data_IF_470959098795
#
_entry.id   IF_470959098795
#
_cell.length_a   1.000
_cell.length_b   1.000
_cell.length_c   1.000
_cell.angle_alpha   90.00
_cell.angle_beta   90.00
_cell.angle_gamma   90.00
#
_symmetry.space_group_name_H-M   'P 1'
#
loop_
_entity.id
_entity.type
_entity.pdbx_description
1 polymer ?
#
# COMPACT_ATOMS: atom_id res chain seq x y z
N UNK A 1 -0.44 -34.13 -5.01
CA UNK A 1 -1.27 -33.00 -4.22
C UNK A 1 -1.56 -31.73 -5.04
N UNK A 2 -0.78 -31.45 -6.08
CA UNK A 2 -0.81 -30.48 -7.68
C UNK A 2 -2.35 -30.37 -8.58
N UNK A 3 -3.25 -31.27 -8.07
CA UNK A 3 -4.68 -31.01 -8.78
C UNK A 3 -5.60 -30.93 -8.16
N UNK A 4 -5.48 -30.41 -6.78
CA UNK A 4 -6.34 -29.80 -5.86
C UNK A 4 -6.52 -28.40 -5.92
N UNK A 5 -5.66 -27.75 -6.28
CA UNK A 5 -5.50 -26.08 -6.66
C UNK A 5 -6.21 -26.03 -7.41
N UNK A 6 -6.39 -26.15 -8.87
CA UNK A 6 -6.71 -25.92 -10.07
C UNK A 6 -8.30 -26.16 -9.81
N UNK A 7 -8.53 -26.84 -8.81
CA UNK A 7 -10.26 -27.16 -8.67
C UNK A 7 -10.79 -26.15 -7.99
N UNK A 8 -10.00 -25.10 -6.71
CA UNK A 8 -10.48 -23.89 -6.33
C UNK A 8 -10.57 -23.04 -6.44
N UNK A 9 -9.75 -22.76 -7.39
CA UNK A 9 -10.09 -21.29 -8.73
C UNK A 9 -11.39 -21.97 -9.25
N UNK A 10 -11.44 -22.93 -10.02
CA UNK A 10 -12.26 -23.29 -10.89
C UNK A 10 -13.76 -22.50 -9.77
N UNK A 11 -14.02 -23.44 -8.57
CA UNK A 11 -15.26 -23.59 -8.00
C UNK A 11 -15.43 -21.57 -7.50
N UNK A 12 -14.29 -20.92 -7.17
CA UNK A 12 -14.88 -19.13 -6.76
C UNK A 12 -15.33 -18.80 -7.92
N UNK A 13 -15.10 -18.48 -9.02
CA UNK A 13 -15.82 -18.44 -10.42
C UNK A 13 -17.26 -18.70 -10.48
N UNK A 14 -17.58 -19.63 -10.32
CA UNK A 14 -19.35 -20.59 -10.23
C UNK A 14 -20.03 -19.77 -8.98
N UNK A 15 -19.46 -19.10 -7.96
CA UNK A 15 -20.46 -18.92 -7.09
C UNK A 15 -20.76 -17.51 -6.49
N UNK A 16 -19.97 -16.23 -7.62
CA UNK A 16 -20.57 -14.92 -7.56
C UNK A 16 -22.27 -15.03 -8.19
N UNK A 17 -23.28 -14.39 -7.70
CA UNK A 17 -24.07 -13.89 -8.53
C UNK A 17 -24.00 -13.26 -9.53
N UNK A 18 -24.77 -13.65 -10.44
CA UNK A 18 -24.72 -13.31 -11.81
C UNK A 18 -25.98 -12.49 -11.91
N UNK A 19 -25.34 -11.17 -11.35
CA UNK A 19 -26.14 -9.65 -11.64
C UNK A 19 -26.05 -9.78 -13.03
N UNK A 20 -27.46 -10.08 -14.08
CA UNK A 20 -27.30 -9.77 -15.71
C UNK A 20 -27.71 -8.23 -15.62
N UNK A 21 -26.49 -7.71 -15.60
CA UNK A 21 -26.68 -6.38 -16.61
C UNK A 21 -26.44 -7.12 -17.70
N UNK A 22 -27.19 -6.67 -19.02
CA UNK A 22 -27.51 -6.97 -20.23
C UNK A 22 -26.23 -5.87 -20.97
N UNK A 23 -24.93 -6.44 -20.48
CA UNK A 23 -23.52 -6.09 -20.93
C UNK A 23 -22.87 -7.24 -22.09
N UNK A 24 -22.36 -6.40 -22.78
CA UNK A 24 -21.40 -7.35 -23.27
C UNK A 24 -20.20 -7.60 -22.94
N UNK A 25 -19.84 -8.75 -22.82
CA UNK A 25 -18.59 -9.51 -22.02
C UNK A 25 -17.85 -8.98 -22.99
N UNK A 26 -16.17 -8.70 -21.46
CA UNK A 26 -14.90 -8.15 -22.46
C UNK A 26 -14.67 -9.22 -23.18
N UNK A 27 -14.47 -9.68 -24.01
CA UNK A 27 -13.45 -10.74 -25.22
C UNK A 27 -12.00 -10.86 -24.59
N UNK A 28 -11.54 -11.66 -23.77
CA UNK A 28 -9.79 -11.85 -23.25
C UNK A 28 -9.23 -12.70 -24.59
N UNK A 29 -8.00 -11.95 -24.58
CA UNK A 29 -7.08 -12.54 -25.51
C UNK A 29 -7.04 -14.00 -25.89
N UNK A 30 -6.59 -14.34 -27.05
CA UNK A 30 -6.71 -15.96 -27.37
C UNK A 30 -5.18 -16.33 -26.91
N UNK A 31 -4.94 -16.76 -26.11
CA UNK A 31 -3.23 -17.58 -25.42
C UNK A 31 -2.91 -17.86 -26.64
N UNK A 32 -1.68 -17.71 -27.79
CA UNK A 32 -1.09 -18.97 -28.38
C UNK A 32 -0.69 -19.79 -27.79
N UNK A 33 -0.76 -21.01 -28.73
CA UNK A 33 -0.30 -22.25 -28.09
C UNK A 33 1.24 -22.65 -27.88
N UNK A 34 1.73 -21.71 -28.31
CA UNK A 34 3.52 -21.78 -28.68
C UNK A 34 3.84 -21.05 -27.31
N UNK A 35 3.12 -20.88 -26.41
CA UNK A 35 3.09 -20.36 -25.07
C UNK A 35 3.14 -21.43 -23.99
N UNK A 36 3.77 -22.22 -23.28
CA UNK A 36 3.73 -23.11 -22.25
C UNK A 36 3.87 -22.74 -21.24
N UNK A 37 4.99 -22.03 -20.36
CA UNK A 37 4.74 -21.69 -19.31
C UNK A 37 3.58 -20.51 -18.75
N UNK A 38 3.53 -20.76 -17.34
CA UNK A 38 2.09 -20.06 -16.88
C UNK A 38 2.55 -18.97 -16.67
N UNK A 39 3.85 -18.27 -16.00
CA UNK A 39 4.04 -17.04 -16.16
C UNK A 39 4.51 -16.48 -17.45
N UNK A 40 4.41 -16.57 -18.72
CA UNK A 40 4.49 -16.32 -19.81
C UNK A 40 2.76 -16.24 -20.59
N UNK A 41 2.42 -17.32 -20.31
CA UNK A 41 0.64 -17.01 -20.99
C UNK A 41 -0.11 -16.21 -19.67
N UNK A 42 0.45 -16.01 -18.33
CA UNK A 42 0.03 -14.61 -17.68
C UNK A 42 0.42 -13.38 -18.00
N UNK A 43 1.70 -13.37 -18.11
CA UNK A 43 2.35 -12.08 -19.37
C UNK A 43 1.40 -11.53 -20.40
N UNK A 44 1.14 -12.67 -21.33
CA UNK A 44 0.55 -12.14 -22.39
C UNK A 44 -1.06 -11.86 -22.01
N UNK A 45 -1.85 -12.79 -21.24
CA UNK A 45 -3.08 -11.98 -21.22
C UNK A 45 -2.82 -10.76 -20.37
N UNK A 46 -2.30 -10.44 -19.42
CA UNK A 46 -2.48 -9.00 -18.47
C UNK A 46 -1.59 -7.92 -19.65
N UNK A 47 -0.79 -8.45 -20.35
CA UNK A 47 -0.38 -7.02 -21.55
C UNK A 47 -1.50 -6.61 -23.02
N UNK A 48 -2.73 -7.74 -22.92
CA UNK A 48 -3.25 -7.96 -24.15
C UNK A 48 -4.54 -8.07 -23.33
N UNK A 49 -5.05 -7.62 -21.81
CA UNK A 49 -6.55 -7.78 -21.12
C UNK A 49 -7.02 -6.66 -21.88
N UNK A 50 -6.66 -5.74 -22.54
CA UNK A 50 -7.98 -4.70 -22.95
C UNK A 50 -7.92 -4.26 -24.15
N UNK A 51 -7.18 -5.11 -25.08
CA UNK A 51 -7.00 -4.95 -26.54
C UNK A 51 -8.40 -4.80 -26.95
N UNK A 52 -9.52 -5.69 -26.55
CA UNK A 52 -10.91 -5.96 -27.25
C UNK A 52 -11.71 -4.74 -26.72
N UNK A 53 -11.19 -4.04 -25.85
CA UNK A 53 -11.86 -2.70 -25.02
C UNK A 53 -12.06 -1.70 -25.93
N UNK A 54 -13.07 -1.18 -26.43
CA UNK A 54 -13.39 0.24 -27.27
C UNK A 54 -13.44 1.19 -25.67
N UNK A 55 -12.47 2.05 -25.74
CA UNK A 55 -13.08 3.30 -24.59
C UNK A 55 -13.58 4.09 -25.03
N UNK A 56 -13.92 4.57 -26.01
CA UNK A 56 -14.42 5.12 -27.29
C UNK A 56 -16.28 4.61 -26.67
N UNK A 57 -16.24 3.73 -26.64
CA UNK A 57 -17.52 3.42 -26.12
C UNK A 57 -18.20 3.61 -24.75
N UNK A 58 -18.90 4.76 -24.74
CA UNK A 58 -19.34 5.53 -23.23
C UNK A 58 -20.47 4.69 -22.83
N UNK A 59 -20.96 3.77 -23.24
CA UNK A 59 -21.84 3.03 -22.89
C UNK A 59 -20.96 1.29 -21.57
N UNK A 60 -20.21 1.47 -21.83
CA UNK A 60 -19.11 0.65 -21.31
C UNK A 60 -17.80 0.84 -20.23
N UNK A 61 -17.25 2.28 -21.57
CA UNK A 61 -16.18 2.63 -20.16
C UNK A 61 -16.45 3.43 -19.28
N UNK A 62 -18.07 4.52 -18.97
CA UNK A 62 -18.26 5.23 -18.09
C UNK A 62 -19.45 3.97 -17.37
N UNK A 63 -19.81 2.96 -17.89
CA UNK A 63 -19.88 1.96 -16.76
C UNK A 63 -19.30 0.98 -15.46
N UNK A 64 -19.34 2.16 -14.54
CA UNK A 64 -18.73 2.04 -12.85
C UNK A 64 -18.33 0.22 -13.26
N UNK A 65 -19.67 -0.16 -12.61
CA UNK A 65 -20.00 -1.94 -12.35
C UNK A 65 -19.19 -2.92 -13.51
N UNK A 66 -19.29 -2.63 -14.36
CA UNK A 66 -18.61 -3.09 -15.39
C UNK A 66 -17.14 -2.94 -15.75
N UNK A 67 -16.53 -1.56 -15.13
CA UNK A 67 -15.01 -1.53 -15.69
C UNK A 67 -14.66 -2.41 -14.28
N UNK A 68 -14.92 -2.20 -13.52
CA UNK A 68 -14.95 -2.64 -11.55
C UNK A 68 -14.54 -3.97 -11.73
N UNK A 69 -15.74 -4.81 -12.78
CA UNK A 69 -15.40 -6.22 -12.34
C UNK A 69 -14.70 -6.64 -13.66
N UNK A 70 -14.15 -5.99 -14.86
CA UNK A 70 -13.00 -6.44 -15.50
C UNK A 70 -11.94 -5.73 -15.30
N UNK A 71 -11.52 -4.84 -14.26
CA UNK A 71 -10.71 -4.60 -13.69
C UNK A 71 -10.00 -5.17 -12.39
N UNK A 72 -11.24 -6.17 -11.61
CA UNK A 72 -10.91 -7.12 -10.95
C UNK A 72 -10.68 -8.31 -11.57
N UNK A 73 -10.68 -8.46 -12.16
CA UNK A 73 -10.10 -10.12 -13.47
C UNK A 73 -8.97 -9.52 -13.96
N UNK A 74 -8.94 -8.33 -14.41
CA UNK A 74 -7.24 -7.84 -14.28
C UNK A 74 -6.21 -8.32 -13.47
N UNK A 75 -6.69 -7.41 -12.69
CA UNK A 75 -5.67 -7.42 -11.02
C UNK A 75 -5.60 -8.80 -10.59
N UNK A 76 -6.65 -10.12 -11.06
CA UNK A 76 -6.20 -11.01 -10.74
C UNK A 76 -5.21 -12.01 -11.31
N UNK A 77 -5.23 -11.83 -12.19
CA UNK A 77 -3.58 -12.23 -13.44
C UNK A 77 -2.64 -11.95 -13.00
N UNK A 78 -2.37 -10.59 -12.61
CA UNK A 78 -1.11 -9.58 -12.18
C UNK A 78 -0.28 -10.88 -11.62
N UNK A 79 -0.75 -11.53 -10.03
CA UNK A 79 0.65 -12.27 -9.60
C UNK A 79 1.36 -13.28 -10.15
N UNK A 80 0.82 -13.60 -11.45
CA UNK A 80 1.16 -15.01 -12.09
C UNK A 80 2.00 -14.94 -12.98
N UNK A 81 2.24 -13.11 -13.36
CA UNK A 81 3.18 -12.00 -14.35
C UNK A 81 4.37 -11.73 -13.50
N UNK A 82 5.08 -11.55 -14.29
CA UNK A 82 6.53 -10.68 -14.70
C UNK A 82 6.05 -9.78 -14.14
N UNK A 83 6.99 -8.76 -13.08
CA UNK A 83 7.15 -7.49 -13.15
C UNK A 83 6.76 -7.05 -14.29
N UNK A 84 8.13 -6.96 -15.46
CA UNK A 84 7.93 -6.23 -16.90
C UNK A 84 6.64 -6.58 -17.32
N UNK A 85 5.53 -7.08 -17.43
CA UNK A 85 4.34 -7.40 -18.27
C UNK A 85 3.81 -6.62 -17.72
N UNK A 86 3.78 -6.31 -15.99
CA UNK A 86 2.30 -5.93 -14.93
C UNK A 86 2.88 -4.36 -15.44
N UNK A 87 4.31 -4.04 -15.56
CA UNK A 87 4.12 -2.57 -15.99
C UNK A 87 3.75 -2.24 -17.70
N UNK A 88 4.41 -3.03 -18.55
CA UNK A 88 3.49 -3.05 -19.88
C UNK A 88 2.05 -3.14 -19.92
N UNK A 89 1.40 -3.63 -19.03
CA UNK A 89 -0.07 -3.88 -18.95
C UNK A 89 0.13 -2.55 -18.63
N UNK A 90 -0.01 -1.84 -16.93
CA UNK A 90 -0.60 -0.49 -16.73
C UNK A 90 -0.70 0.84 -17.80
N UNK A 91 0.73 0.49 -18.67
CA UNK A 91 0.70 1.55 -19.41
C UNK A 91 0.30 1.45 -21.17
N UNK A 92 -0.37 -0.18 -21.10
CA UNK A 92 -1.28 -0.41 -22.16
C UNK A 92 -2.71 0.19 -21.90
N UNK A 93 -3.12 -0.02 -20.79
CA UNK A 93 -4.40 0.27 -20.46
C UNK A 93 -4.17 1.73 -20.43
N UNK A 94 -3.54 2.50 -19.89
CA UNK A 94 -3.65 4.21 -19.44
C UNK A 94 -3.50 4.41 -20.47
N UNK A 95 -2.93 4.10 -21.67
CA UNK A 95 -2.68 4.80 -22.76
C UNK A 95 -3.87 4.72 -23.79
N UNK A 96 -4.54 3.52 -23.71
CA UNK A 96 -6.16 3.10 -24.53
C UNK A 96 -7.25 4.06 -24.16
N UNK A 97 -7.10 4.07 -22.38
CA UNK A 97 -8.57 4.86 -21.70
C UNK A 97 -8.36 6.34 -21.54
N UNK A 98 -6.87 6.89 -21.69
CA UNK A 98 -6.33 8.29 -21.64
C UNK A 98 -6.72 9.08 -22.86
N UNK A 99 -7.31 8.06 -23.90
CA UNK A 99 -8.03 8.77 -25.26
C UNK A 99 -9.67 9.60 -24.62
N UNK A 100 -10.47 9.02 -23.50
CA UNK A 100 -11.07 8.83 -22.76
C UNK A 100 -11.45 9.55 -21.18
N UNK A 101 -11.83 10.89 -21.44
CA UNK A 101 -11.82 11.37 -19.70
C UNK A 101 -12.62 10.17 -18.88
N UNK A 102 -13.85 10.39 -19.20
CA UNK A 102 -14.49 9.31 -18.43
C UNK A 102 -13.87 8.14 -18.05
N UNK A 103 -13.54 7.18 -19.31
CA UNK A 103 -12.77 6.36 -19.09
C UNK A 103 -11.88 6.26 -18.52
N UNK A 104 -10.48 7.07 -18.62
CA UNK A 104 -9.87 7.10 -17.63
C UNK A 104 -10.46 7.55 -15.98
N UNK A 105 -11.09 8.36 -15.62
CA UNK A 105 -10.98 8.97 -14.10
C UNK A 105 -12.06 7.69 -13.82
N UNK A 106 -12.56 6.75 -14.39
CA UNK A 106 -12.82 5.42 -13.76
C UNK A 106 -12.03 4.22 -13.58
N UNK A 107 -10.96 4.64 -14.51
CA UNK A 107 -9.86 3.63 -14.36
C UNK A 107 -8.79 4.12 -13.18
N UNK A 108 -8.59 5.72 -12.73
CA UNK A 108 -7.99 6.09 -11.65
C UNK A 108 -8.56 5.46 -10.23
N UNK A 109 -9.92 5.84 -10.26
CA UNK A 109 -10.67 5.58 -9.11
C UNK A 109 -10.64 3.84 -8.76
N UNK A 110 -10.68 3.20 -9.76
CA UNK A 110 -10.46 1.38 -9.90
C UNK A 110 -8.93 1.43 -8.84
N UNK A 111 -8.21 2.09 -9.49
CA UNK A 111 -6.71 1.79 -9.14
C UNK A 111 -6.12 2.04 -7.51
N UNK A 112 -7.28 3.18 -7.42
CA UNK A 112 -6.87 3.87 -6.14
C UNK A 112 -7.48 3.46 -5.12
N UNK A 113 -8.34 2.71 -5.59
CA UNK A 113 -9.59 1.81 -4.70
C UNK A 113 -8.87 0.22 -4.15
N UNK A 114 -8.70 -0.23 -5.53
CA UNK A 114 -8.31 -1.47 -5.02
C UNK A 114 -6.35 -1.58 -4.81
N UNK A 115 -5.95 -0.98 -5.39
CA UNK A 115 -4.23 -1.11 -4.91
C UNK A 115 -3.75 -0.38 -4.09
N UNK A 116 -4.06 0.51 -3.63
CA UNK A 116 -3.90 1.72 -2.66
C UNK A 116 -4.58 1.76 -1.14
N UNK A 117 -6.05 1.17 -1.20
CA UNK A 117 -6.70 1.16 0.20
C UNK A 117 -6.24 -0.37 0.43
N UNK A 118 -5.89 0.26 1.90
CA UNK A 118 -5.16 -1.08 2.33
C UNK A 118 -6.61 -2.41 2.98
N UNK A 119 -7.78 -1.82 2.72
CA UNK A 119 -8.81 -2.94 3.17
C UNK A 119 -9.05 -3.53 1.93
N UNK A 120 -8.79 -3.43 1.00
CA UNK A 120 -8.94 -3.86 -0.31
C UNK A 120 -8.46 -5.27 -0.39
N UNK A 121 -9.25 -6.34 -0.53
CA UNK A 121 -8.36 -7.67 -0.83
C UNK A 121 -7.06 -7.86 -2.03
N UNK A 122 -7.19 -6.69 -2.42
CA UNK A 122 -5.88 -6.99 -3.88
C UNK A 122 -5.28 -5.38 -3.42
N UNK A 123 -4.87 -5.29 -2.40
CA UNK A 123 -3.82 -4.01 -2.15
C UNK A 123 -2.87 -4.34 -2.25
N UNK A 124 -2.02 -3.69 -2.98
CA UNK A 124 -0.63 -4.10 -4.00
C UNK A 124 -0.08 -2.82 -3.86
N UNK A 125 1.02 -2.45 -3.27
CA UNK A 125 1.55 -1.05 -3.61
C UNK A 125 2.80 -1.39 -4.82
N UNK A 126 3.27 -2.42 -4.96
CA UNK A 126 4.08 -2.42 -6.12
C UNK A 126 3.35 -2.26 -7.33
N UNK A 127 2.40 -2.92 -7.47
CA UNK A 127 1.29 -2.80 -8.83
C UNK A 127 0.76 -1.65 -8.82
N UNK A 128 0.35 -0.84 -7.44
CA UNK A 128 -0.07 0.58 -7.26
C UNK A 128 1.25 1.78 -8.10
N UNK A 129 2.17 1.47 -7.21
CA UNK A 129 3.84 2.15 -8.12
C UNK A 129 3.96 1.92 -9.55
N UNK A 130 3.63 0.50 -9.99
CA UNK A 130 3.34 0.26 -11.51
C UNK A 130 2.40 1.03 -12.37
N UNK A 131 1.04 0.97 -11.65
CA UNK A 131 0.20 1.74 -12.46
C UNK A 131 0.91 3.50 -12.52
N UNK A 132 1.06 4.20 -11.15
CA UNK A 132 1.38 5.56 -11.24
C UNK A 132 2.64 5.52 -12.32
N UNK A 133 3.87 4.96 -12.38
CA UNK A 133 4.74 5.18 -13.26
C UNK A 133 4.73 4.98 -14.15
N UNK A 134 3.68 4.11 -14.67
CA UNK A 134 2.75 3.80 -16.58
C UNK A 134 2.57 5.35 -16.34
N UNK A 135 1.37 5.95 -15.31
CA UNK A 135 0.90 7.40 -16.08
C UNK A 135 1.34 8.48 -15.40
N UNK A 136 2.67 8.42 -14.83
CA UNK A 136 3.62 9.69 -15.15
C UNK A 136 4.38 9.63 -16.46
N UNK A 137 4.39 8.25 -16.98
CA UNK A 137 4.79 8.27 -18.51
C UNK A 137 4.13 8.57 -19.99
N UNK A 138 2.86 8.65 -19.50
CA UNK A 138 1.95 8.44 -20.56
C UNK A 138 1.47 10.09 -20.88
N UNK A 139 1.76 10.61 -21.81
CA UNK A 139 1.56 11.90 -22.35
C UNK A 139 0.65 12.54 -22.36
N UNK A 140 -0.71 11.02 -23.01
CA UNK A 140 -2.37 11.61 -23.18
C UNK A 140 -2.65 11.61 -22.32
N UNK A 141 -2.43 11.51 -20.74
CA UNK A 141 -3.07 12.25 -19.53
C UNK A 141 -3.36 13.65 -18.93
N UNK A 142 -2.39 14.27 -19.63
CA UNK A 142 -2.33 15.29 -19.35
C UNK A 142 -1.89 16.01 -18.31
N UNK A 143 -1.76 17.43 -17.80
CA UNK A 143 -1.45 17.96 -16.34
C UNK A 143 -1.90 17.37 -14.89
N UNK A 144 -3.47 16.81 -15.22
CA UNK A 144 -3.92 16.78 -13.99
C UNK A 144 -3.72 15.35 -13.92
N UNK A 145 -3.67 14.47 -14.08
CA UNK A 145 -3.43 13.23 -14.15
C UNK A 145 -2.15 13.02 -13.85
N UNK A 146 -1.47 13.25 -14.74
CA UNK A 146 0.26 13.44 -14.68
C UNK A 146 0.86 13.53 -13.31
N UNK A 147 0.43 15.15 -12.64
CA UNK A 147 0.88 15.64 -11.90
C UNK A 147 0.35 14.90 -10.56
N UNK A 148 -0.92 14.61 -10.40
CA UNK A 148 -1.21 14.14 -9.19
C UNK A 148 -0.79 12.46 -9.49
N UNK A 149 -0.43 11.82 -10.44
CA UNK A 149 0.61 10.61 -10.54
C UNK A 149 1.63 10.76 -10.02
N UNK A 150 2.41 11.69 -10.22
CA UNK A 150 3.60 12.13 -9.94
C UNK A 150 4.10 12.46 -8.37
N UNK A 151 2.97 13.00 -7.43
CA UNK A 151 3.08 13.24 -6.48
C UNK A 151 2.85 11.89 -5.61
N UNK A 152 1.92 11.44 -6.59
CA UNK A 152 1.41 9.80 -5.44
C UNK A 152 2.44 8.54 -5.67
N UNK A 153 3.26 8.69 -6.57
CA UNK A 153 4.20 7.45 -7.04
C UNK A 153 5.67 8.40 -5.74
N UNK A 154 5.62 9.45 -5.73
CA UNK A 154 6.79 10.03 -4.71
C UNK A 154 6.69 9.46 -3.68
N UNK A 155 5.39 9.65 -3.02
CA UNK A 155 4.51 9.20 -1.86
C UNK A 155 4.76 7.84 -1.36
N UNK A 156 4.27 7.45 -2.55
CA UNK A 156 4.32 5.41 -2.34
C UNK A 156 5.67 4.80 -2.67
N UNK A 157 6.87 5.61 -3.13
CA UNK A 157 8.40 5.23 -3.02
C UNK A 157 8.95 5.61 -1.78
N UNK A 158 8.20 6.00 -0.81
CA UNK A 158 9.22 6.75 0.38
C UNK A 158 8.63 5.43 1.35
N UNK A 159 10.13 5.39 2.13
CA UNK A 159 10.27 4.18 3.28
C UNK A 159 9.63 3.11 3.08
N UNK A 160 9.89 2.13 1.50
CA UNK A 160 9.36 1.06 1.35
C UNK A 160 10.21 0.06 2.25
N UNK A 161 9.57 -1.26 2.06
CA UNK A 161 10.33 -2.26 2.69
C UNK A 161 11.67 -2.79 1.71
N UNK A 162 12.76 -3.09 2.69
CA UNK A 162 14.25 -3.33 2.44
C UNK A 162 14.96 -2.11 2.32
N UNK A 163 14.55 -0.75 2.09
CA UNK A 163 15.33 0.66 1.96
C UNK A 163 15.57 1.49 3.90
N UNK A 164 16.48 1.89 3.25
CA UNK A 164 16.52 2.92 4.57
C UNK A 164 15.20 3.99 5.24
N UNK A 165 14.86 3.41 5.90
CA UNK A 165 14.03 4.83 6.76
C UNK A 165 14.39 6.53 6.18
N UNK A 166 13.84 7.13 5.75
CA UNK A 166 13.88 8.54 6.16
C UNK A 166 14.52 8.80 7.85
N UNK A 167 15.22 9.48 7.68
CA UNK A 167 15.96 10.33 8.80
C UNK A 167 15.24 11.17 9.52
N UNK A 168 15.06 11.61 10.48
CA UNK A 168 14.30 12.89 11.06
C UNK A 168 14.73 12.95 13.03
N UNK A 169 14.60 13.84 12.87
CA UNK A 169 15.26 14.50 14.54
C UNK A 169 13.91 14.74 15.34
N UNK A 170 13.94 14.22 16.43
CA UNK A 170 12.68 13.99 17.74
C UNK A 170 13.45 14.77 18.69
N UNK A 171 12.46 14.96 20.32
CA UNK A 171 12.86 15.44 21.32
C UNK A 171 12.57 14.85 21.66
N UNK A 172 12.98 14.13 22.97
CA UNK A 172 12.41 13.20 23.87
C UNK A 172 11.76 13.95 25.29
N UNK A 173 10.95 13.48 26.44
CA UNK A 173 10.24 14.15 27.57
C UNK A 173 11.62 14.90 28.33
N UNK A 174 12.85 14.56 28.63
CA UNK A 174 14.10 15.06 29.01
C UNK A 174 14.52 16.15 28.52
N UNK A 175 13.88 16.96 27.20
CA UNK A 175 14.49 17.39 26.53
C UNK A 175 15.97 17.08 25.79
N UNK A 176 16.06 15.94 25.56
CA UNK A 176 17.14 15.74 24.62
C UNK A 176 16.63 15.61 23.13
N UNK A 177 17.68 15.39 22.58
CA UNK A 177 17.56 15.82 21.00
C UNK A 177 18.18 14.44 20.56
N UNK A 178 17.40 13.97 19.77
CA UNK A 178 17.65 12.50 18.53
C UNK A 178 18.10 12.83 17.19
N UNK A 179 18.52 12.12 16.52
CA UNK A 179 18.07 11.58 14.96
C UNK A 179 17.15 10.02 15.09
N UNK A 180 16.52 10.01 14.09
CA UNK A 180 16.15 8.00 14.10
C UNK A 180 17.44 6.91 14.17
N UNK A 181 17.97 8.01 13.14
CA UNK A 181 19.11 6.96 12.89
C UNK A 181 20.26 6.86 13.50
N UNK A 182 20.31 8.16 14.48
CA UNK A 182 21.47 7.82 15.63
C UNK A 182 20.91 7.12 16.80
N UNK A 183 19.44 7.57 17.36
CA UNK A 183 19.19 6.59 18.31
C UNK A 183 18.78 5.11 18.18
N UNK A 184 18.28 4.57 16.93
CA UNK A 184 17.61 3.52 16.43
C UNK A 184 19.22 2.24 16.64
N UNK A 185 19.03 1.42 17.36
CA UNK A 185 20.29 0.69 17.68
C UNK A 185 19.89 -1.17 17.37
N UNK A 186 18.31 -1.53 17.54
CA UNK A 186 18.29 -2.42 17.33
C UNK A 186 16.23 -2.52 16.94
N UNK A 187 15.83 -3.09 16.38
CA UNK A 187 14.50 -3.79 15.44
C UNK A 187 13.80 -2.70 16.56
N UNK A 188 12.90 -1.33 15.77
CA UNK A 188 11.58 -0.80 16.31
C UNK A 188 10.58 -0.47 15.80
N UNK A 189 9.42 -0.44 16.58
CA UNK A 189 8.22 -0.23 16.10
C UNK A 189 7.95 1.60 16.21
N UNK A 190 7.97 1.88 14.87
CA UNK A 190 8.21 3.59 14.62
C UNK A 190 6.53 3.45 15.07
N UNK A 191 5.91 4.32 15.44
CA UNK A 191 4.71 5.10 15.61
C UNK A 191 4.71 6.53 15.81
N UNK A 192 4.33 7.18 14.10
CA UNK A 192 4.01 8.09 13.88
C UNK A 192 2.47 8.59 14.07
N UNK A 193 2.24 9.51 15.61
CA UNK A 193 0.76 9.81 15.77
C UNK A 193 0.42 11.52 16.30
N UNK A 194 -0.54 11.82 15.86
CA UNK A 194 -1.27 13.11 16.39
C UNK A 194 -1.89 13.04 17.77
N UNK A 195 -1.28 13.90 18.47
CA UNK A 195 -1.92 14.15 19.94
C UNK A 195 -3.60 14.26 20.01
N UNK A 196 -3.98 15.07 19.09
CA UNK A 196 -5.63 14.90 18.69
C UNK A 196 -6.17 14.11 18.15
N UNK A 197 -5.62 13.02 17.92
CA UNK A 197 -6.22 12.09 17.08
C UNK A 197 -6.76 10.71 18.20
N UNK A 198 -8.56 10.43 17.83
CA UNK A 198 -8.90 9.65 18.21
C UNK A 198 -8.70 8.30 18.51
N UNK A 199 -8.19 7.93 16.97
CA UNK A 199 -7.82 6.84 16.21
C UNK A 199 -6.87 6.52 16.81
N UNK A 200 -5.56 7.12 16.46
CA UNK A 200 -4.32 7.23 16.98
C UNK A 200 -4.20 6.43 18.64
N UNK A 201 -5.09 7.30 19.26
CA UNK A 201 -5.50 6.78 20.40
C UNK A 201 -5.47 5.40 21.57
N UNK A 202 -6.74 4.59 20.45
CA UNK A 202 -6.99 3.52 20.19
C UNK A 202 -6.30 2.66 19.94
N UNK A 203 -5.70 2.89 19.01
CA UNK A 203 -4.64 1.93 18.43
C UNK A 203 -3.36 1.87 18.91
N UNK A 204 -2.62 3.16 19.48
CA UNK A 204 -2.00 3.17 20.62
C UNK A 204 -2.16 2.21 21.71
N UNK A 205 -3.74 2.37 22.57
CA UNK A 205 -4.22 1.14 23.53
C UNK A 205 -3.96 -0.15 22.89
N UNK A 206 -4.15 -0.64 21.81
CA UNK A 206 -3.90 -1.80 21.37
C UNK A 206 -2.86 -3.02 21.62
N UNK A 207 -1.95 -1.78 20.77
CA UNK A 207 -0.12 -1.84 20.91
C UNK A 207 0.06 -1.95 22.72
N UNK A 208 -0.33 -1.41 23.16
CA UNK A 208 -0.24 -1.40 24.80
C UNK A 208 -0.33 -2.81 25.16
N UNK A 209 -1.54 -3.45 24.90
CA UNK A 209 -2.28 -4.16 25.02
C UNK A 209 -1.82 -5.54 24.22
N UNK A 210 -0.35 -5.61 23.63
CA UNK A 210 -0.72 -6.50 22.45
C UNK A 210 0.79 -7.31 22.86
N UNK A 211 0.18 -8.86 23.53
CA UNK A 211 0.82 -9.43 23.85
C UNK A 211 2.44 -10.10 24.04
N UNK A 212 2.19 -10.53 22.46
CA UNK A 212 3.81 -10.28 21.42
C UNK A 212 4.84 -9.16 21.50
N UNK A 213 3.90 -8.09 21.40
CA UNK A 213 5.19 -6.79 21.32
C UNK A 213 5.41 -6.76 22.97
N UNK A 214 4.52 -6.70 23.76
CA UNK A 214 4.89 -6.60 25.24
C UNK A 214 6.30 -7.48 26.06
N UNK A 215 6.14 -8.31 25.57
CA UNK A 215 7.57 -9.64 25.74
C UNK A 215 8.20 -9.46 25.03
N UNK A 216 8.35 -8.83 23.53
CA UNK A 216 9.28 -8.39 22.83
C UNK A 216 10.06 -7.23 23.53
N UNK A 217 9.41 -6.17 23.84
CA UNK A 217 10.17 -5.01 24.69
C UNK A 217 10.23 -5.35 25.76
N UNK A 218 10.09 -6.16 26.80
CA UNK A 218 9.93 -6.69 27.86
C UNK A 218 11.36 -7.57 27.67
N UNK A 219 12.03 -8.06 27.06
CA UNK A 219 13.17 -8.44 26.51
C UNK A 219 14.05 -8.40 25.87
N UNK A 220 13.69 -7.01 25.36
CA UNK A 220 14.81 -5.85 24.60
C UNK A 220 15.16 -5.92 23.49
N UNK A 221 14.39 -6.94 22.79
CA UNK A 221 14.54 -7.58 21.36
C UNK A 221 14.03 -6.36 20.02
N UNK A 222 12.94 -5.67 20.70
CA UNK A 222 12.23 -4.51 20.15
C UNK A 222 11.99 -3.20 20.87
N UNK A 223 12.30 -2.22 19.96
CA UNK A 223 11.65 -0.92 20.96
C UNK A 223 10.57 -0.80 20.11
N UNK A 224 9.90 0.62 21.54
CA UNK A 224 8.92 1.61 20.42
C UNK A 224 9.63 2.82 20.44
N UNK A 225 9.25 3.20 19.58
CA UNK A 225 10.16 4.87 19.59
C UNK A 225 7.98 5.34 18.89
N UNK A 226 7.68 5.94 19.78
CA UNK A 226 6.31 6.80 19.79
C UNK A 226 6.91 8.00 19.31
N UNK A 227 6.42 8.71 18.35
CA UNK A 227 6.57 9.84 17.84
C UNK A 227 5.30 11.00 17.38
N UNK A 228 5.03 12.21 18.10
CA UNK A 228 4.08 12.56 18.41
C UNK A 228 4.31 13.91 16.75
N UNK A 229 3.30 13.87 15.92
CA UNK A 229 3.83 14.79 14.30
C UNK A 229 3.30 16.31 14.27
N UNK A 230 2.32 16.16 15.78
CA UNK A 230 1.95 17.53 15.60
C UNK A 230 3.05 18.35 16.05
N UNK A 231 2.48 19.94 15.65
CA UNK A 231 3.30 21.58 16.31
C UNK A 231 3.34 21.68 17.70
N UNK A 232 2.04 20.88 18.42
CA UNK A 232 1.52 21.24 19.81
C UNK A 232 2.21 20.56 20.87
N UNK A 233 3.26 21.16 21.65
CA UNK A 233 4.06 20.55 22.61
C UNK A 233 3.27 20.79 23.71
N UNK A 234 2.18 21.38 24.16
CA UNK A 234 1.80 21.61 25.71
C UNK A 234 0.62 20.04 25.88
N UNK A 235 -0.08 19.88 24.37
CA UNK A 235 -0.57 19.16 24.33
C UNK A 235 0.29 17.84 23.99
N UNK A 236 1.40 17.41 23.60
CA UNK A 236 1.92 16.31 23.80
C UNK A 236 2.74 16.24 25.12
N UNK A 237 3.21 17.01 25.67
CA UNK A 237 3.88 16.80 27.18
C UNK A 237 2.61 16.31 28.32
N UNK A 238 1.04 16.84 28.05
CA UNK A 238 0.05 16.82 28.80
C UNK A 238 -0.48 14.98 28.55
N UNK A 239 0.15 14.34 27.58
CA UNK A 239 -0.03 12.53 27.10
C UNK A 239 1.06 11.90 27.44
N UNK A 240 2.16 12.52 27.83
CA UNK A 240 2.87 11.46 27.91
C UNK A 240 2.94 10.45 29.28
N UNK A 241 2.10 10.93 30.58
CA UNK A 241 1.64 9.81 31.63
C UNK A 241 0.93 8.82 30.96
N UNK A 242 0.07 8.80 30.34
CA UNK A 242 -0.61 8.12 29.33
C UNK A 242 0.44 6.97 28.87
N UNK A 243 0.92 7.17 28.33
CA UNK A 243 2.67 6.28 26.92
C UNK A 243 2.91 5.27 28.09
N UNK A 244 3.35 3.84 27.86
CA UNK A 244 4.31 3.31 28.73
C UNK A 244 5.45 3.59 28.97
N UNK A 245 6.18 3.46 30.15
CA UNK A 245 7.30 3.40 30.46
C UNK A 245 8.50 3.14 29.76
N UNK A 246 7.83 1.97 29.08
CA UNK A 246 9.29 1.13 28.25
C UNK A 246 9.02 1.67 27.19
N UNK A 247 8.85 2.38 26.58
CA UNK A 247 8.65 3.35 25.32
C UNK A 247 9.29 4.06 25.43
N UNK A 248 10.13 4.67 23.85
CA UNK A 248 10.64 6.14 23.89
C UNK A 248 9.81 6.94 23.50
N UNK A 249 9.07 8.07 23.54
CA UNK A 249 8.16 8.70 23.05
C UNK A 249 8.84 9.95 22.91
N UNK A 250 8.52 10.67 21.41
CA UNK A 250 9.19 11.70 21.15
C UNK A 250 8.10 12.81 20.59
N UNK A 251 8.71 13.90 19.94
CA UNK A 251 8.15 15.08 19.74
C UNK A 251 9.20 15.53 18.75
N UNK A 252 8.61 15.61 17.38
CA UNK A 252 9.32 15.96 16.18
C UNK A 252 8.68 17.76 15.81
N UNK A 253 7.89 18.52 16.23
CA UNK A 253 7.55 19.63 16.00
C UNK A 253 6.54 20.02 14.36
N UNK A 254 5.96 19.11 14.20
CA UNK A 254 5.59 18.92 12.77
C UNK A 254 6.09 19.28 11.62
N UNK A 255 7.62 18.62 11.67
CA UNK A 255 8.48 18.35 10.57
C UNK A 255 8.07 17.30 9.93
N UNK A 256 7.94 15.84 10.16
CA UNK A 256 7.85 14.65 9.23
C UNK A 256 6.61 15.13 8.38
N UNK A 257 5.70 16.03 8.93
CA UNK A 257 4.21 16.49 8.07
C UNK A 257 5.29 17.84 7.36
N UNK A 258 5.47 18.33 7.71
CA UNK A 258 5.97 19.44 6.58
C UNK A 258 6.93 19.03 5.46
N UNK A 259 7.73 17.95 5.42
CA UNK A 259 8.76 17.81 4.54
C UNK A 259 7.87 16.50 4.03
N UNK A 260 6.89 16.08 4.53
CA UNK A 260 6.28 14.74 3.58
C UNK A 260 7.29 13.79 3.46
N UNK A 261 7.78 13.48 4.61
CA UNK A 261 8.73 12.81 4.79
C UNK A 261 8.87 10.84 5.33
N UNK A 262 7.36 10.82 5.36
CA UNK A 262 6.47 9.42 6.01
C UNK A 262 5.41 9.82 5.06
N UNK A 263 4.65 8.39 4.55
CA UNK A 263 3.41 8.10 4.40
C UNK A 263 2.24 8.50 5.70
N UNK A 264 1.08 9.71 5.52
CA UNK A 264 0.59 9.87 6.93
C UNK A 264 -1.31 10.29 6.35
N UNK A 265 -0.92 9.85 5.13
CA UNK A 265 -2.68 9.97 4.65
C UNK A 265 -3.35 8.60 5.52
N UNK A 266 -2.74 7.98 6.74
CA UNK A 266 -4.11 7.23 7.72
C UNK A 266 -2.78 6.87 9.03
N UNK A 267 -3.00 7.86 10.50
CA UNK A 267 -2.65 8.02 11.30
C UNK A 267 -3.39 6.80 12.55
N UNK A 268 -2.38 6.27 13.35
CA UNK A 268 -1.14 6.24 13.23
C UNK A 268 -0.52 5.80 12.34
N UNK A 269 0.69 6.05 11.43
CA UNK A 269 1.66 6.04 11.05
C UNK A 269 2.60 4.43 11.32
N UNK A 270 2.55 3.31 11.37
CA UNK A 270 3.09 2.00 11.74
C UNK A 270 4.24 1.58 11.43
N UNK A 271 5.63 1.87 11.45
CA UNK A 271 6.71 1.33 10.87
C UNK A 271 7.18 0.75 11.47
N UNK A 272 7.67 -0.91 11.10
CA UNK A 272 8.75 -2.03 11.46
C UNK A 272 10.30 -1.55 11.06
N UNK A 273 11.30 -1.20 11.54
CA UNK A 273 12.39 -1.04 11.20
C UNK A 273 13.42 -1.94 11.56
N UNK A 274 14.37 -2.63 10.84
CA UNK A 274 15.45 -3.61 11.60
C UNK A 274 16.58 -2.44 12.37
N UNK A 275 17.41 -3.20 12.86
CA UNK A 275 18.68 -2.44 13.36
C UNK A 275 19.35 -1.55 12.93
N UNK A 276 19.29 -1.83 11.22
CA UNK A 276 19.76 -0.94 9.74
C UNK A 276 19.39 -0.06 9.59
N UNK A 277 18.24 0.41 10.10
CA UNK A 277 17.14 1.46 9.86
C UNK A 277 16.57 1.02 8.84
N UNK A 278 16.23 0.00 8.41
CA UNK A 278 15.86 -0.51 7.04
C UNK A 278 14.14 -0.73 7.36
N UNK A 279 13.34 -0.58 6.51
CA UNK A 279 11.78 -1.07 6.51
C UNK A 279 11.42 -2.51 6.61
N UNK A 280 11.39 -2.71 7.27
CA UNK A 280 10.66 -4.47 7.11
C UNK A 280 9.24 -4.13 6.75
N UNK A 281 8.58 -3.33 7.59
CA UNK A 281 7.01 -2.94 7.29
C UNK A 281 6.75 -1.84 7.32
N UNK A 282 6.34 -1.27 6.03
CA UNK A 282 5.96 -0.04 6.00
C UNK A 282 4.39 -0.06 6.40
N UNK A 283 3.32 1.10 6.52
CA UNK A 283 2.22 1.00 7.36
C UNK A 283 1.72 -0.45 7.52
N UNK A 284 1.94 -0.68 9.16
CA UNK A 284 1.43 -1.67 9.71
C UNK A 284 -0.06 -1.75 9.80
N UNK A 285 -1.32 -2.08 9.50
CA UNK A 285 -2.51 -1.27 9.71
C UNK A 285 -3.32 -2.75 10.66
N UNK A 286 -2.85 -4.02 10.15
CA UNK A 286 -3.64 -5.40 10.82
C UNK A 286 -2.33 -5.25 12.49
N UNK A 287 -2.77 -5.33 13.03
CA UNK A 287 -1.58 -5.71 14.50
C UNK A 287 -1.98 -7.10 14.46
N UNK A 288 -2.82 -8.11 14.16
CA UNK A 288 -2.42 -9.40 14.09
C UNK A 288 -0.86 -9.70 13.12
N UNK A 289 -0.23 -9.32 12.81
CA UNK A 289 0.99 -9.05 11.68
C UNK A 289 2.09 -9.18 12.95
N UNK A 290 2.24 -8.43 14.13
CA UNK A 290 2.65 -8.44 15.07
C UNK A 290 2.83 -9.16 15.66
N UNK A 291 2.75 -10.94 15.30
CA UNK A 291 3.16 -12.43 15.88
C UNK A 291 4.06 -12.69 16.07
N UNK A 292 4.91 -13.48 17.13
CA UNK A 292 6.05 -13.70 17.88
C UNK A 292 6.54 -14.50 16.50
N UNK A 293 6.06 -15.06 15.39
CA UNK A 293 6.76 -16.03 14.62
C UNK A 293 6.99 -14.69 13.21
N UNK A 294 5.86 -13.88 13.60
CA UNK A 294 6.79 -12.51 11.97
C UNK A 294 7.18 -11.59 12.80
N UNK A 295 7.45 -11.40 14.03
CA UNK A 295 8.78 -10.70 14.88
C UNK A 295 9.93 -11.09 14.92
N UNK A 296 10.00 -12.46 14.93
CA UNK A 296 11.13 -13.47 14.95
C UNK A 296 11.76 -13.37 14.15
N UNK A 297 10.79 -13.75 12.62
CA UNK A 297 11.40 -13.63 11.09
C UNK A 297 12.05 -12.14 10.39
N UNK A 298 11.60 -10.77 11.28
CA UNK A 298 12.29 -9.88 10.72
C UNK A 298 12.78 -9.51 11.68
N UNK A 299 13.54 -9.64 12.32
CA UNK A 299 14.62 -8.87 13.14
C UNK A 299 15.78 -10.28 13.18
#
# INVERSE_FOLDING_TARGET
>A
MHKFYIYIILVFLALMPRVSASGQELRLPVVPDTLCAPHERAAYVVEHFWDNMCFADTALSHNREWMEQNFVNFLSVMPHAPAEAVDSAFANLLRHAGTNEGAIAVVYELAEQYLNEWQSPMYNQDFFISFLSAAVAEPSLGALYGDRSRYLLEVAQKNRPGNIATDFAFVQADGSEHTLHQWLKRPTLLVLYSADCDHCRKVIEQLKQHAALAAAVEQGTVNVLAVCIDDDMALWRSQLATMPKQWTVGFDGGKIMDNESYELSDLPAIYLLDADCRVRIKELHDLSALNDEKLRKML
#
